data_IF_805417931979
#
_entry.id   IF_805417931979
#
_cell.length_a   1.000
_cell.length_b   1.000
_cell.length_c   1.000
_cell.angle_alpha   90.00
_cell.angle_beta   90.00
_cell.angle_gamma   90.00
#
_symmetry.space_group_name_H-M   'P 1'
#
loop_
_entity.id
_entity.type
_entity.pdbx_description
1 polymer ?
#
# COMPACT_ATOMS: atom_id res chain seq x y z
N UNK A 1 4.64 18.55 12.69
CA UNK A 1 4.28 17.02 11.94
C UNK A 1 4.70 17.03 10.73
N UNK A 2 5.99 15.84 11.01
CA UNK A 2 6.94 15.48 9.81
C UNK A 2 5.51 14.56 8.42
N UNK A 3 5.95 15.98 7.65
CA UNK A 3 5.18 15.24 5.92
C UNK A 3 5.56 14.20 5.32
N UNK A 4 7.52 13.55 5.59
CA UNK A 4 7.24 12.22 5.15
C UNK A 4 6.52 11.03 6.34
N UNK A 5 6.25 11.71 7.30
CA UNK A 5 5.54 10.35 8.38
C UNK A 5 4.27 9.81 7.97
N UNK A 6 3.66 11.34 7.43
CA UNK A 6 2.12 11.69 7.08
C UNK A 6 1.96 10.54 5.95
N UNK A 7 2.92 10.52 5.10
CA UNK A 7 3.13 9.50 4.03
C UNK A 7 3.19 7.96 4.05
N UNK A 8 4.17 8.01 4.94
CA UNK A 8 4.38 6.53 5.33
C UNK A 8 2.86 6.09 5.84
N UNK A 9 2.56 6.69 6.79
CA UNK A 9 1.46 6.27 7.43
C UNK A 9 0.15 5.89 6.75
N UNK A 10 -0.06 6.69 5.62
CA UNK A 10 -1.15 6.76 4.47
C UNK A 10 -0.79 5.84 3.65
N UNK A 11 0.81 5.41 3.25
CA UNK A 11 0.44 4.00 2.09
C UNK A 11 0.20 3.03 3.25
N UNK A 12 0.89 2.57 4.42
CA UNK A 12 0.37 1.40 4.69
C UNK A 12 -1.23 1.25 5.23
N UNK A 13 -1.75 2.55 5.53
CA UNK A 13 -3.16 2.82 5.69
C UNK A 13 -3.97 2.04 4.92
N UNK A 14 -3.67 2.48 3.66
CA UNK A 14 -4.56 2.29 2.01
C UNK A 14 -3.90 0.94 2.39
N UNK A 15 -2.99 0.53 1.86
CA UNK A 15 -2.86 -0.72 1.59
C UNK A 15 -3.34 -2.14 2.74
N UNK A 16 -2.96 -1.68 3.82
CA UNK A 16 -4.23 -2.41 4.82
C UNK A 16 -5.57 -2.63 4.75
N UNK A 17 -6.28 -1.25 4.54
CA UNK A 17 -7.59 -1.23 4.21
C UNK A 17 -7.89 -2.29 2.90
N UNK A 18 -7.07 -2.50 2.25
CA UNK A 18 -7.23 -3.48 0.87
C UNK A 18 -6.75 -4.36 0.93
N UNK A 19 -6.20 -4.96 2.49
CA UNK A 19 -5.60 -6.12 2.41
C UNK A 19 -4.66 -6.66 1.48
N UNK A 20 -3.71 -5.41 0.12
CA UNK A 20 -2.53 -5.83 -0.23
C UNK A 20 -1.31 -5.87 0.03
N UNK A 21 -0.39 -6.98 -0.64
CA UNK A 21 0.74 -6.23 -0.71
C UNK A 21 1.17 -5.54 -1.45
N UNK A 22 2.68 -5.09 -1.09
CA UNK A 22 3.23 -4.00 -1.76
C UNK A 22 3.40 -3.82 -3.45
N UNK A 23 2.88 -5.48 -3.60
CA UNK A 23 3.57 -5.68 -5.36
C UNK A 23 1.77 -5.27 -6.13
N UNK A 24 0.74 -5.91 -4.73
CA UNK A 24 -0.43 -5.93 -5.22
C UNK A 24 -0.99 -4.09 -5.96
N UNK A 25 -1.00 -3.19 -4.43
CA UNK A 25 -1.18 -1.68 -4.25
C UNK A 25 -0.18 -1.38 -5.91
N UNK A 26 1.27 -1.72 -5.88
CA UNK A 26 1.95 -1.16 -7.29
C UNK A 26 1.37 -1.39 -8.23
N UNK A 27 0.83 -2.75 -8.17
CA UNK A 27 -0.14 -3.17 -9.63
C UNK A 27 -0.93 -2.09 -9.91
N UNK A 28 -1.90 -1.71 -9.46
CA UNK A 28 -2.92 -1.30 -9.10
C UNK A 28 -2.79 0.23 -9.27
N UNK A 29 -1.62 0.50 -8.56
CA UNK A 29 -1.29 1.96 -9.17
C UNK A 29 -0.30 2.24 -10.81
N UNK A 30 -0.05 1.23 -11.32
CA UNK A 30 1.03 1.52 -12.31
C UNK A 30 2.41 1.97 -11.79
N UNK A 31 2.71 1.11 -10.72
CA UNK A 31 4.26 1.77 -10.57
C UNK A 31 4.75 0.25 -10.07
N UNK A 32 6.19 0.38 -9.29
CA UNK A 32 6.87 -1.08 -9.03
C UNK A 32 6.84 -0.87 -7.58
N UNK A 33 6.91 -2.05 -7.58
CA UNK A 33 7.09 -2.61 -5.95
C UNK A 33 8.01 -2.19 -5.34
N UNK A 34 9.63 -1.53 -5.70
CA UNK A 34 10.12 -1.11 -5.06
C UNK A 34 9.66 0.69 -4.90
N UNK A 35 9.20 1.05 -6.01
CA UNK A 35 8.79 2.18 -5.37
C UNK A 35 7.86 2.68 -4.17
N UNK A 36 6.58 1.60 -3.90
CA UNK A 36 6.09 1.26 -3.07
C UNK A 36 6.80 1.32 -1.37
N UNK A 37 7.42 0.19 -1.36
CA UNK A 37 8.83 -0.41 -0.56
C UNK A 37 9.57 1.35 0.00
N UNK A 38 9.88 1.89 -1.19
CA UNK A 38 10.45 3.65 -0.78
C UNK A 38 9.62 4.72 -0.34
N UNK A 39 7.71 4.04 -0.27
CA UNK A 39 6.94 5.33 0.38
C UNK A 39 6.72 4.96 1.37
N UNK A 40 7.07 3.44 2.37
CA UNK A 40 6.44 3.24 3.17
C UNK A 40 7.46 3.53 4.21
N UNK A 41 8.82 3.34 3.50
CA UNK A 41 10.45 3.79 4.28
C UNK A 41 10.46 4.82 4.54
N UNK A 42 10.54 5.76 3.42
CA UNK A 42 11.06 7.05 3.23
C UNK A 42 10.48 8.33 3.19
N UNK A 43 8.83 7.72 3.11
CA UNK A 43 7.94 8.88 3.16
C UNK A 43 7.64 9.51 1.61
N UNK A 44 8.92 9.34 0.62
CA UNK A 44 9.11 9.96 -0.60
C UNK A 44 8.08 9.21 -1.87
N UNK A 45 7.28 10.17 -2.07
CA UNK A 45 6.18 9.73 -2.95
C UNK A 45 5.95 11.23 -3.61
N UNK A 46 5.76 10.81 -4.98
CA UNK A 46 5.42 11.53 -6.22
C UNK A 46 3.93 12.60 -5.91
N UNK A 47 3.46 13.68 -6.36
CA UNK A 47 2.16 14.52 -6.01
C UNK A 47 0.87 13.39 -6.70
N UNK A 48 1.70 13.37 -8.10
CA UNK A 48 0.43 12.63 -8.74
C UNK A 48 -0.03 10.96 -7.96
N UNK A 49 1.07 10.13 -7.34
CA UNK A 49 0.92 8.74 -7.20
C UNK A 49 0.20 8.66 -5.92
N UNK A 50 0.51 10.51 -5.21
CA UNK A 50 -0.53 10.54 -3.98
C UNK A 50 -2.02 11.11 -4.38
N UNK A 51 -2.25 11.46 -5.20
CA UNK A 51 -3.62 12.05 -6.20
C UNK A 51 -4.41 10.54 -6.14
N UNK A 52 -3.78 9.95 -6.58
CA UNK A 52 -3.94 8.30 -6.99
C UNK A 52 -4.17 7.46 -5.67
N UNK A 53 -3.26 7.30 -4.73
CA UNK A 53 -3.69 7.23 -3.04
C UNK A 53 -5.47 7.28 -2.56
N UNK A 54 -4.95 8.83 -2.91
CA UNK A 54 -6.66 9.83 -2.14
C UNK A 54 -8.21 9.17 -3.12
N UNK A 55 -7.55 9.41 -4.42
CA UNK A 55 -8.71 8.25 -5.44
C UNK A 55 -9.32 7.10 -4.73
N UNK A 56 -8.40 5.96 -4.16
CA UNK A 56 -8.43 4.74 -3.95
C UNK A 56 -9.28 4.44 -2.58
N UNK A 57 -8.83 5.43 -1.59
CA UNK A 57 -9.46 6.01 -0.15
C UNK A 57 -10.32 6.27 -0.07
N UNK A 58 -10.83 7.52 -1.02
CA UNK A 58 -12.61 7.73 -1.55
C UNK A 58 -13.01 6.83 -1.60
N UNK A 59 -12.91 6.15 -3.03
CA UNK A 59 -13.64 5.47 -3.67
C UNK A 59 -13.93 3.94 -2.54
N UNK A 60 -13.10 3.64 -1.55
CA UNK A 60 -12.90 2.39 -0.82
C UNK A 60 -14.60 2.69 -0.16
N UNK A 61 -15.34 3.84 0.27
CA UNK A 61 -16.25 3.78 0.82
C UNK A 61 -18.16 3.41 0.07
N UNK A 62 -17.26 2.79 -1.17
CA UNK A 62 -18.50 2.48 -2.17
C UNK A 62 -18.23 1.13 -2.16
N UNK A 63 -16.94 0.28 -1.89
CA UNK A 63 -16.62 -0.77 -2.93
C UNK A 63 -17.60 -1.83 -1.50
N UNK A 64 -17.86 -1.13 -0.35
CA UNK A 64 -17.88 -2.72 0.85
C UNK A 64 -19.28 -4.13 0.08
N UNK A 65 -19.35 -4.18 -1.34
CA UNK A 65 -20.42 -4.79 -1.37
C UNK A 65 -20.39 -6.20 -1.73
N UNK A 66 -19.01 -6.42 -2.86
CA UNK A 66 -18.88 -7.43 -3.53
C UNK A 66 -17.39 -8.86 -3.18
N UNK A 67 -16.89 -8.57 -2.33
CA UNK A 67 -15.57 -9.54 -2.21
C UNK A 67 -15.88 -9.88 -0.98
N UNK A 68 -16.41 -11.35 -0.55
CA UNK A 68 -16.25 -12.21 0.01
C UNK A 68 -15.82 -13.29 -0.17
N UNK A 69 -14.38 -13.56 -0.65
CA UNK A 69 -14.24 -15.03 -0.62
C UNK A 69 -12.59 -15.50 -0.15
N UNK A 70 -12.31 -15.93 0.92
CA UNK A 70 -11.12 -16.00 1.49
C UNK A 70 -10.38 -17.51 0.56
N UNK A 71 -8.95 -16.81 0.30
CA UNK A 71 -8.13 -18.14 -0.11
C UNK A 71 -7.25 -17.00 -0.53
N UNK A 72 -5.81 -17.40 0.11
CA UNK A 72 -5.13 -18.97 0.58
C UNK A 72 -3.70 -18.55 1.35
N UNK A 73 -3.11 -19.53 2.30
CA UNK A 73 -1.79 -19.19 3.06
C UNK A 73 -0.79 -18.73 2.25
N UNK A 74 -0.05 -17.77 2.49
CA UNK A 74 0.95 -17.84 2.31
C UNK A 74 1.69 -17.20 3.29
N UNK A 75 2.23 -17.76 4.53
CA UNK A 75 3.22 -17.33 6.09
C UNK A 75 4.59 -17.55 4.78
N UNK A 76 5.13 -16.28 4.11
CA UNK A 76 6.40 -16.17 4.10
C UNK A 76 7.21 -15.13 4.99
N UNK A 77 7.82 -15.73 6.02
CA UNK A 77 8.72 -15.22 6.89
C UNK A 77 10.25 -14.67 6.11
N UNK A 78 10.16 -13.44 6.17
CA UNK A 78 11.54 -12.59 5.69
C UNK A 78 12.73 -12.69 7.08
N UNK A 79 13.26 -13.69 7.18
CA UNK A 79 14.39 -13.95 7.99
C UNK A 79 15.35 -12.92 7.59
N UNK A 80 15.75 -11.99 8.11
CA UNK A 80 16.74 -10.97 7.49
C UNK A 80 17.70 -10.94 8.76
N UNK A 81 18.76 -12.31 8.45
CA UNK A 81 19.80 -12.45 9.35
C UNK A 81 20.91 -12.11 8.43
N UNK A 82 22.05 -11.10 8.76
CA UNK A 82 23.16 -10.90 7.90
C UNK A 82 24.38 -10.78 9.13
N UNK A 83 24.94 -11.52 8.91
CA UNK A 83 26.68 -11.95 9.44
C UNK A 83 27.29 -10.33 9.40
#
# INVERSE_FOLDING_TARGET
MDQRENFKNLTKSIRGKFNWTQSEMAKMLGVTQAAVCKWEKRGSISVINYLKLQKLKDSSSSMSAFIAAPTDNNEHQQHHSHS
#
